data_IF_841285350292
#
_entry.id   IF_841285350292
#
_cell.length_a   1.000
_cell.length_b   1.000
_cell.length_c   1.000
_cell.angle_alpha   90.00
_cell.angle_beta   90.00
_cell.angle_gamma   90.00
#
_symmetry.space_group_name_H-M   'P 1'
#
loop_
_entity.id
_entity.type
_entity.pdbx_description
1 polymer ?
#
# COMPACT_ATOMS: atom_id res chain seq x y z
N UNK A 1 53.91 39.04 12.80
CA UNK A 1 52.39 37.64 12.62
C UNK A 1 51.59 38.16 11.61
N UNK A 2 51.63 37.82 10.57
CA UNK A 2 50.87 38.52 9.58
C UNK A 2 49.55 37.49 9.76
N UNK A 3 48.36 37.32 9.83
CA UNK A 3 47.31 36.40 9.29
C UNK A 3 46.46 36.77 8.31
N UNK A 4 46.84 35.64 7.49
CA UNK A 4 46.04 35.47 6.22
C UNK A 4 44.58 34.95 6.16
N UNK A 5 43.62 35.79 5.66
CA UNK A 5 42.31 35.08 5.94
C UNK A 5 42.15 34.93 4.42
N UNK A 6 41.98 33.00 4.55
CA UNK A 6 41.17 32.76 2.93
C UNK A 6 39.85 32.64 2.68
N UNK A 7 39.40 33.61 1.76
CA UNK A 7 37.87 33.22 0.85
C UNK A 7 37.66 32.09 0.89
N UNK A 8 36.48 31.21 1.09
CA UNK A 8 36.10 29.72 0.75
C UNK A 8 35.25 30.65 -0.67
N UNK A 9 35.38 30.48 -1.55
CA UNK A 9 34.36 30.54 -2.74
C UNK A 9 33.58 29.36 -3.29
N UNK A 10 32.33 29.05 -1.99
CA UNK A 10 31.03 27.86 -2.55
C UNK A 10 30.63 27.84 -4.20
N UNK A 11 30.57 26.55 -4.80
CA UNK A 11 30.41 26.18 -6.00
C UNK A 11 27.97 26.84 -5.96
N UNK A 12 27.85 27.39 -7.52
CA UNK A 12 26.86 28.35 -7.44
C UNK A 12 25.69 26.69 -7.63
N UNK A 13 24.46 26.88 -7.08
CA UNK A 13 23.07 26.00 -7.00
C UNK A 13 22.51 26.15 -7.82
N UNK A 14 23.05 25.94 -9.60
CA UNK A 14 22.30 26.00 -10.48
C UNK A 14 21.11 25.14 -10.18
N UNK A 15 19.84 26.03 -10.14
CA UNK A 15 18.15 25.64 -9.78
C UNK A 15 17.75 24.64 -10.88
N UNK A 16 17.36 23.63 -10.49
CA UNK A 16 16.72 22.64 -11.89
C UNK A 16 15.54 23.29 -11.98
N UNK A 17 14.99 23.68 -13.01
CA UNK A 17 13.53 23.99 -12.82
C UNK A 17 12.81 22.88 -13.23
N UNK A 18 12.09 22.03 -12.09
CA UNK A 18 11.30 20.81 -12.54
C UNK A 18 10.03 21.35 -13.15
N UNK A 19 9.36 20.76 -13.77
CA UNK A 19 8.75 21.47 -14.71
C UNK A 19 7.44 20.76 -14.07
N UNK A 20 6.90 22.03 -12.97
CA UNK A 20 5.70 21.80 -12.72
C UNK A 20 4.20 22.43 -13.55
N UNK A 21 4.03 21.18 -14.77
CA UNK A 21 2.86 21.13 -15.42
C UNK A 21 2.73 19.49 -15.55
N UNK A 22 2.02 19.58 -14.95
CA UNK A 22 1.29 18.08 -14.49
C UNK A 22 -0.17 18.84 -15.61
N UNK A 23 -0.27 17.91 -17.08
CA UNK A 23 -1.25 18.87 -17.74
C UNK A 23 -2.59 17.52 -17.52
N UNK A 24 -3.39 18.14 -16.98
CA UNK A 24 -4.52 17.25 -16.58
C UNK A 24 -5.37 16.52 -17.67
N UNK A 25 -5.79 17.43 -18.74
CA UNK A 25 -6.30 16.83 -20.08
C UNK A 25 -5.98 15.80 -20.53
N UNK A 26 -4.39 15.69 -20.50
CA UNK A 26 -3.78 14.27 -21.55
C UNK A 26 -4.49 13.38 -20.62
N UNK A 27 -4.63 12.86 -19.41
CA UNK A 27 -4.79 11.90 -19.01
C UNK A 27 -6.13 11.76 -18.98
N UNK A 28 -7.30 12.64 -19.41
CA UNK A 28 -8.54 12.27 -19.38
C UNK A 28 -8.67 11.11 -20.49
N UNK A 29 -7.92 11.17 -21.89
CA UNK A 29 -8.12 10.16 -23.07
C UNK A 29 -7.77 8.99 -22.90
N UNK A 30 -6.77 8.67 -22.35
CA UNK A 30 -5.91 7.12 -21.97
C UNK A 30 -6.81 6.95 -20.66
N UNK A 31 -7.44 7.39 -19.83
CA UNK A 31 -8.22 7.01 -19.04
C UNK A 31 -9.63 6.30 -19.32
N UNK A 32 -10.23 6.83 -20.23
CA UNK A 32 -11.43 5.69 -21.39
C UNK A 32 -11.44 4.51 -21.27
N UNK A 33 -10.31 4.37 -21.37
CA UNK A 33 -9.67 2.37 -22.31
C UNK A 33 -9.39 1.80 -21.06
N UNK A 34 -8.97 2.10 -19.93
CA UNK A 34 -8.87 1.34 -18.60
C UNK A 34 -10.06 0.77 -17.91
N UNK A 35 -9.90 -0.54 -17.74
CA UNK A 35 -10.75 -1.29 -17.60
C UNK A 35 -11.41 -0.93 -15.67
N UNK A 36 -11.95 -0.56 -15.32
CA UNK A 36 -12.53 -0.13 -13.82
C UNK A 36 -13.29 -1.40 -12.86
N UNK A 37 -12.94 -1.63 -11.83
CA UNK A 37 -13.93 -2.39 -11.02
C UNK A 37 -14.54 -1.46 -9.77
N UNK A 38 -15.36 -1.79 -9.11
CA UNK A 38 -16.02 -1.18 -8.30
C UNK A 38 -15.09 -1.79 -6.61
N UNK A 39 -15.01 -0.39 -5.75
CA UNK A 39 -14.28 -0.98 -4.79
C UNK A 39 -15.28 -1.69 -3.75
N UNK A 40 -14.51 -2.54 -3.28
CA UNK A 40 -15.19 -3.79 -2.61
C UNK A 40 -16.01 -3.13 -1.05
N UNK A 41 -17.62 -3.15 -0.86
CA UNK A 41 -17.97 -2.60 0.60
C UNK A 41 -18.21 -1.27 0.38
N UNK A 42 -17.97 -0.62 -0.65
CA UNK A 42 -17.95 0.93 -0.92
C UNK A 42 -18.58 1.70 -2.27
N UNK A 43 -20.25 1.61 -2.06
CA UNK A 43 -20.83 2.07 -3.50
C UNK A 43 -20.40 3.45 -3.81
N UNK A 44 -20.36 3.32 -4.94
CA UNK A 44 -20.17 4.69 -6.36
C UNK A 44 -18.26 4.40 -6.18
N UNK A 45 -17.66 3.75 -5.41
CA UNK A 45 -16.26 4.21 -5.70
C UNK A 45 -15.81 3.54 -6.55
N UNK A 46 -14.96 3.59 -7.86
CA UNK A 46 -14.41 2.51 -8.68
C UNK A 46 -12.81 2.85 -9.00
N UNK A 47 -11.90 1.58 -9.09
CA UNK A 47 -10.73 2.24 -9.25
C UNK A 47 -10.42 1.11 -10.79
N UNK A 48 -9.06 1.95 -11.46
CA UNK A 48 -8.98 1.44 -12.77
C UNK A 48 -7.66 0.69 -12.87
N UNK A 49 -7.64 -0.17 -13.34
CA UNK A 49 -6.10 -0.91 -14.21
C UNK A 49 -5.28 0.01 -13.90
N UNK A 50 -5.32 1.33 -13.52
CA UNK A 50 -4.12 1.99 -14.05
C UNK A 50 -4.10 3.14 -12.86
N UNK A 51 -4.41 2.35 -11.39
CA UNK A 51 -4.67 3.07 -10.54
C UNK A 51 -5.09 4.45 -10.34
N UNK A 52 -6.52 4.70 -11.01
CA UNK A 52 -7.14 6.27 -10.74
C UNK A 52 -8.09 5.65 -10.22
N UNK A 53 -8.36 6.41 -9.16
CA UNK A 53 -9.53 6.07 -7.95
C UNK A 53 -10.65 7.26 -9.03
N UNK A 54 -12.11 7.09 -8.78
CA UNK A 54 -13.64 7.87 -9.29
C UNK A 54 -14.61 7.40 -7.90
N UNK A 55 -14.95 8.59 -7.76
CA UNK A 55 -16.57 8.72 -6.91
C UNK A 55 -17.61 9.05 -8.28
N UNK A 56 -18.25 8.28 -8.30
CA UNK A 56 -19.09 8.97 -9.16
C UNK A 56 -18.94 9.03 -10.41
N UNK A 57 -17.95 8.13 -11.23
CA UNK A 57 -17.56 9.00 -11.95
C UNK A 57 -16.57 9.78 -12.22
N UNK A 58 -16.34 10.49 -11.24
CA UNK A 58 -15.65 11.81 -11.22
C UNK A 58 -13.74 11.32 -10.48
N UNK A 59 -13.07 11.86 -10.74
CA UNK A 59 -11.41 11.68 -10.23
C UNK A 59 -11.56 11.89 -8.94
N UNK A 60 -11.42 11.05 -8.42
CA UNK A 60 -10.88 11.18 -6.49
C UNK A 60 -9.05 11.97 -6.48
N UNK A 61 -8.92 12.80 -5.58
CA UNK A 61 -7.82 13.45 -5.01
C UNK A 61 -6.80 12.49 -4.25
N UNK A 62 -5.61 12.08 -5.10
CA UNK A 62 -4.67 11.13 -4.41
C UNK A 62 -3.78 12.21 -3.44
N UNK A 63 -4.20 11.81 -2.44
CA UNK A 63 -3.05 12.49 -1.15
C UNK A 63 -1.63 11.99 -0.81
N UNK A 64 -0.57 12.61 -1.30
CA UNK A 64 0.54 12.34 -1.18
C UNK A 64 0.82 12.72 0.63
N UNK A 65 0.64 12.11 1.38
CA UNK A 65 1.31 11.73 3.18
C UNK A 65 2.19 11.56 2.75
N UNK A 66 2.86 13.17 3.84
CA UNK A 66 4.63 12.92 3.28
C UNK A 66 5.29 11.56 4.51
N UNK A 67 4.62 11.21 5.34
CA UNK A 67 4.64 10.47 6.23
C UNK A 67 5.13 9.05 6.23
N UNK A 68 4.57 8.51 4.99
CA UNK A 68 5.14 7.17 5.05
C UNK A 68 5.51 7.23 3.21
N UNK A 69 5.51 8.24 2.27
CA UNK A 69 5.51 8.26 1.16
C UNK A 69 4.74 7.29 0.14
N UNK A 70 3.89 6.77 0.80
CA UNK A 70 2.89 5.81 -0.21
C UNK A 70 1.82 6.52 -0.39
N UNK A 71 1.46 6.69 -1.57
CA UNK A 71 -0.09 7.17 -1.88
C UNK A 71 -1.65 6.78 -1.49
N UNK A 72 -1.91 7.66 -0.84
CA UNK A 72 -3.27 7.06 0.10
C UNK A 72 -4.21 7.60 -0.38
N UNK A 73 -5.75 7.00 -0.56
CA UNK A 73 -6.84 7.59 -0.78
C UNK A 73 -7.89 7.75 -0.30
N UNK A 74 -8.75 8.39 0.11
CA UNK A 74 -10.01 9.04 0.89
C UNK A 74 -11.20 8.19 0.55
N UNK A 75 -11.66 7.06 1.15
CA UNK A 75 -12.95 5.89 0.84
C UNK A 75 -13.53 6.12 1.95
N UNK A 76 -14.71 6.56 1.58
CA UNK A 76 -16.28 6.36 2.96
C UNK A 76 -15.59 7.50 3.69
N UNK A 77 -15.56 6.95 4.86
CA UNK A 77 -15.07 7.57 6.44
C UNK A 77 -13.68 7.28 6.95
N UNK A 78 -13.00 6.66 5.99
CA UNK A 78 -11.15 6.35 6.58
C UNK A 78 -10.30 6.22 5.04
N UNK A 79 -8.95 6.33 5.45
CA UNK A 79 -8.08 6.08 4.36
C UNK A 79 -7.73 4.78 4.53
N UNK A 80 -7.17 4.90 2.79
CA UNK A 80 -6.36 3.24 2.38
C UNK A 80 -5.52 3.72 1.51
N UNK A 81 -4.70 2.45 1.73
CA UNK A 81 -3.25 2.90 0.50
C UNK A 81 -3.95 2.72 -0.74
N UNK A 82 -3.34 3.36 -1.81
CA UNK A 82 -3.89 3.50 -3.60
C UNK A 82 -3.73 1.97 -3.83
N UNK A 83 -2.15 1.49 -4.09
CA UNK A 83 -1.84 -0.26 -3.68
C UNK A 83 -2.55 -1.01 -3.67
N UNK A 84 -2.58 -1.07 -2.25
CA UNK A 84 -3.88 -2.44 -1.59
C UNK A 84 -4.75 -1.92 -2.34
N UNK A 85 -5.67 -1.05 -2.64
CA UNK A 85 -6.67 -0.81 -3.22
C UNK A 85 -7.11 -1.45 -4.87
N UNK A 86 -5.91 -1.27 -5.67
CA UNK A 86 -5.47 -1.44 -6.96
C UNK A 86 -5.58 -3.09 -6.44
N UNK A 87 -4.76 -3.92 -6.25
CA UNK A 87 -4.62 -5.04 -5.55
C UNK A 87 -5.60 -6.01 -5.29
N UNK A 88 -6.14 -5.64 -4.56
CA UNK A 88 -7.48 -6.36 -3.74
C UNK A 88 -8.14 -6.26 -5.27
N UNK A 89 -8.84 -5.55 -6.09
CA UNK A 89 -9.44 -5.50 -7.11
C UNK A 89 -9.73 -6.01 -7.86
N UNK A 90 -8.03 -6.57 -8.14
CA UNK A 90 -7.76 -7.04 -9.88
C UNK A 90 -6.62 -8.18 -9.77
N UNK A 91 -5.93 -8.12 -8.43
CA UNK A 91 -5.25 -9.15 -8.33
C UNK A 91 -5.92 -10.48 -7.02
N UNK A 92 -6.76 -9.89 -6.20
CA UNK A 92 -7.81 -10.72 -5.67
C UNK A 92 -7.22 -10.68 -3.73
N UNK A 93 -7.83 -11.05 -3.10
CA UNK A 93 -6.95 -11.40 -1.75
C UNK A 93 -5.74 -11.76 -1.73
N UNK A 94 -4.88 -11.14 -0.97
CA UNK A 94 -3.49 -11.69 -0.38
C UNK A 94 -3.59 -13.31 -0.21
N UNK A 95 -2.51 -14.42 -0.70
CA UNK A 95 -2.37 -15.66 -0.33
C UNK A 95 -2.77 -16.16 0.80
N UNK A 96 -2.13 -15.04 1.84
CA UNK A 96 -2.26 -15.60 3.53
C UNK A 96 -3.47 -14.93 3.86
N UNK A 97 -3.66 -15.37 5.70
CA UNK A 97 -5.06 -14.57 6.08
C UNK A 97 -4.45 -13.34 7.03
N UNK A 98 -4.47 -11.98 6.13
CA UNK A 98 -4.04 -10.91 6.42
C UNK A 98 -2.78 -10.39 6.98
N UNK A 99 -2.32 -10.82 7.71
CA UNK A 99 -1.03 -10.68 8.12
C UNK A 99 0.42 -10.76 7.38
N UNK A 100 1.00 -9.81 7.21
CA UNK A 100 2.43 -9.93 7.12
C UNK A 100 2.60 -9.81 5.37
N UNK A 101 1.50 -9.21 4.96
CA UNK A 101 1.34 -9.36 3.58
C UNK A 101 1.35 -7.78 3.07
N UNK A 102 2.09 -7.44 1.67
CA UNK A 102 2.13 -6.04 1.55
C UNK A 102 2.41 -6.00 0.07
N UNK A 103 2.04 -5.00 -0.51
CA UNK A 103 1.95 -4.86 -2.07
C UNK A 103 3.52 -4.09 -2.42
N UNK A 104 3.98 -5.28 -3.69
CA UNK A 104 5.53 -4.93 -4.26
C UNK A 104 5.16 -4.30 -5.54
N UNK A 105 5.94 -2.90 -5.41
CA UNK A 105 5.68 -1.93 -6.35
C UNK A 105 7.30 -2.51 -7.37
N UNK A 106 7.12 -3.05 -8.72
CA UNK A 106 8.10 -3.68 -9.89
C UNK A 106 8.98 -2.43 -9.65
N UNK A 107 8.92 -1.66 -10.03
CA UNK A 107 9.38 -0.27 -10.88
C UNK A 107 10.34 0.46 -9.51
N UNK A 108 9.85 0.30 -7.87
CA UNK A 108 10.41 0.75 -7.12
C UNK A 108 9.64 2.30 -6.48
N UNK A 109 8.96 2.66 -7.49
CA UNK A 109 8.04 3.83 -7.38
C UNK A 109 6.77 3.43 -6.55
N UNK A 110 6.67 4.01 -5.57
CA UNK A 110 5.30 4.06 -4.62
C UNK A 110 4.01 4.59 -5.21
N UNK A 111 4.16 5.61 -6.02
CA UNK A 111 3.39 6.45 -6.77
C UNK A 111 2.75 5.44 -7.96
N UNK A 112 3.03 4.47 -8.98
CA UNK A 112 2.92 3.80 -9.95
C UNK A 112 2.21 3.00 -9.71
N UNK A 113 0.93 3.00 -9.31
CA UNK A 113 -0.16 1.77 -8.79
C UNK A 113 -0.92 1.24 -10.14
N UNK A 114 -0.05 1.12 -11.13
CA UNK A 114 -0.89 -0.15 -12.08
C UNK A 114 -0.92 -1.26 -11.76
N UNK A 115 -1.67 -1.81 -12.21
CA UNK A 115 -2.15 -3.40 -11.88
C UNK A 115 -0.47 -4.28 -12.27
N UNK A 116 -0.87 -3.73 -13.25
CA UNK A 116 0.39 -4.14 -14.27
C UNK A 116 2.27 -4.03 -13.54
N UNK A 117 2.14 -3.27 -12.38
CA UNK A 117 3.49 -3.13 -11.51
C UNK A 117 3.05 -3.43 -10.18
N UNK A 118 1.98 -4.24 -9.83
CA UNK A 118 1.85 -4.66 -8.64
C UNK A 118 1.83 -6.01 -8.46
N UNK A 119 2.37 -6.82 -7.09
CA UNK A 119 1.84 -8.26 -6.61
C UNK A 119 1.93 -8.13 -5.24
N UNK A 120 1.19 -9.16 -4.84
CA UNK A 120 1.18 -9.68 -3.39
C UNK A 120 2.42 -10.35 -2.63
N UNK A 121 2.95 -9.53 -2.04
CA UNK A 121 4.11 -10.22 -1.24
C UNK A 121 4.01 -10.65 0.10
N UNK A 122 4.82 -11.84 0.54
CA UNK A 122 4.83 -12.01 2.19
C UNK A 122 5.75 -11.34 2.77
N UNK A 123 5.65 -10.82 4.06
CA UNK A 123 6.78 -10.08 4.31
C UNK A 123 8.07 -11.33 5.30
N UNK A 124 8.96 -11.04 4.41
CA UNK A 124 10.06 -12.70 5.35
C UNK A 124 9.99 -12.39 6.66
N UNK A 125 10.06 -11.15 7.48
CA UNK A 125 10.31 -12.13 8.73
C UNK A 125 9.39 -12.10 9.35
N UNK A 126 7.97 -11.94 9.19
CA UNK A 126 6.56 -12.55 9.13
C UNK A 126 6.31 -13.80 9.12
N UNK A 127 6.83 -14.30 7.54
CA UNK A 127 6.65 -15.45 7.10
C UNK A 127 7.84 -16.53 8.11
N UNK A 128 9.19 -15.58 8.44
CA UNK A 128 9.82 -16.78 9.19
C UNK A 128 8.97 -16.93 10.55
N UNK A 129 8.72 -15.84 11.10
CA UNK A 129 7.79 -16.20 12.80
C UNK A 129 6.86 -16.73 12.44
N UNK A 130 6.05 -16.44 11.63
CA UNK A 130 4.90 -17.43 11.20
C UNK A 130 4.93 -18.84 11.31
N UNK A 131 6.27 -19.35 10.38
CA UNK A 131 6.93 -20.70 10.57
C UNK A 131 7.45 -21.04 11.76
N UNK A 132 8.28 -20.26 12.81
CA UNK A 132 8.74 -20.77 14.10
C UNK A 132 7.29 -21.14 14.97
N UNK A 133 6.21 -20.16 14.85
CA UNK A 133 5.22 -20.49 15.66
C UNK A 133 4.50 -21.55 15.08
N UNK A 134 4.28 -21.70 14.16
CA UNK A 134 3.68 -23.20 13.63
C UNK A 134 4.18 -24.55 14.03
N UNK A 135 5.93 -24.10 14.04
CA UNK A 135 6.91 -25.14 14.27
C UNK A 135 6.76 -25.84 16.25
N UNK A 136 6.39 -24.61 16.59
CA UNK A 136 6.15 -24.68 18.16
C UNK A 136 4.97 -25.18 19.10
N UNK A 137 4.00 -24.89 17.70
CA UNK A 137 2.62 -25.96 18.44
C UNK A 137 2.60 -26.81 17.42
N UNK A 138 2.92 -27.31 16.47
CA UNK A 138 3.21 -28.75 16.09
C UNK A 138 4.10 -30.19 17.08
N UNK A 139 4.83 -29.29 17.70
CA UNK A 139 6.03 -29.64 18.74
C UNK A 139 5.20 -30.13 20.05
N UNK A 140 4.25 -29.32 20.42
CA UNK A 140 3.87 -29.50 21.60
C UNK A 140 3.24 -31.18 21.46
N UNK A 141 3.72 -32.25 22.49
CA UNK A 141 3.04 -33.49 22.43
C UNK A 141 1.73 -33.32 22.65
N UNK A 142 1.14 -34.36 22.23
CA UNK A 142 -0.47 -34.22 22.50
C UNK A 142 -1.04 -34.84 23.73
N UNK A 143 -0.20 -34.70 24.98
CA UNK A 143 -0.29 -34.79 26.49
C UNK A 143 -0.79 -33.69 27.26
N UNK A 144 -1.41 -32.70 26.75
CA UNK A 144 -2.51 -31.71 27.12
C UNK A 144 -3.76 -32.96 27.82
N UNK A 145 -3.72 -33.04 28.91
CA UNK A 145 -5.64 -33.46 29.43
C UNK A 145 -5.59 -32.43 29.32
N UNK A 146 -7.06 -32.43 28.55
CA UNK A 146 -8.04 -30.99 28.54
C UNK A 146 -8.65 -31.01 30.02
N UNK A 147 -8.72 -29.59 30.33
CA UNK A 147 -8.94 -29.86 31.83
C UNK A 147 -10.54 -30.13 31.72
N UNK A 148 -11.18 -30.72 32.29
CA UNK A 148 -12.29 -31.35 32.46
C UNK A 148 -13.80 -29.98 32.75
N UNK A 149 -13.97 -29.66 32.31
CA UNK A 149 -15.29 -28.89 32.08
C UNK A 149 -16.18 -28.78 32.84
N UNK A 150 -16.18 -28.60 34.40
CA UNK A 150 -17.51 -28.47 35.27
C UNK A 150 -18.45 -27.81 34.14
N UNK A 151 -19.16 -28.64 34.10
CA UNK A 151 -20.59 -27.92 33.49
C UNK A 151 -20.90 -27.48 34.93
N UNK A 152 -21.29 -26.21 35.24
CA UNK A 152 -22.27 -25.02 36.37
C UNK A 152 -23.85 -25.21 35.92
N UNK A 153 -24.68 -26.12 36.12
CA UNK A 153 -26.07 -26.03 35.84
C UNK A 153 -26.40 -24.66 36.85
N UNK A 154 -26.77 -23.47 36.32
CA UNK A 154 -27.08 -22.73 37.32
C UNK A 154 -29.32 -22.86 37.32
N UNK A 155 -29.78 -23.03 38.88
CA UNK A 155 -31.05 -23.13 38.63
C UNK A 155 -31.68 -21.97 38.98
#
# INVERSE_FOLDING_TARGET
MRHAEATITGPASERLDTPTGYNHDTVNEVSTRAERKSIEGIPGYTISTLGVPRLWGRPLNIDKQELLGVPVILVGDGERFLDEVVAMAFLGPPPAPIRGVTVLHFDGDVFNCRVDNLRWIVDPEWDALRTEHEMQFHMQPANRKRPKQRVVFFK
#
